data_IF_173293083563
#
_entry.id   IF_173293083563
#
_cell.length_a   1.000
_cell.length_b   1.000
_cell.length_c   1.000
_cell.angle_alpha   90.00
_cell.angle_beta   90.00
_cell.angle_gamma   90.00
#
_symmetry.space_group_name_H-M   'P 1'
#
loop_
_entity.id
_entity.type
_entity.pdbx_description
1 polymer ?
#
# COMPACT_ATOMS: atom_id res chain seq x y z
N UNK A 1 -12.97 0.05 10.47
CA UNK A 1 -13.65 0.58 9.27
C UNK A 1 -12.91 1.66 8.40
N UNK A 2 -12.71 1.27 7.43
CA UNK A 2 -12.07 1.34 6.07
C UNK A 2 -12.57 2.55 5.26
N UNK A 3 -12.14 3.32 5.08
CA UNK A 3 -12.96 4.77 4.41
C UNK A 3 -12.26 5.54 2.81
N UNK A 4 -12.75 5.99 2.69
CA UNK A 4 -12.09 6.94 1.26
C UNK A 4 -11.17 7.59 1.48
N UNK A 5 -9.90 7.35 1.14
CA UNK A 5 -8.53 8.13 1.31
C UNK A 5 -7.58 7.03 2.37
N UNK A 6 -7.95 6.47 3.08
CA UNK A 6 -7.37 5.25 3.73
C UNK A 6 -6.05 4.52 3.24
N UNK A 7 -4.83 4.16 3.61
CA UNK A 7 -3.91 3.53 2.72
C UNK A 7 -4.50 1.74 2.97
N UNK A 8 -3.91 1.06 2.15
CA UNK A 8 -5.07 -0.08 2.51
C UNK A 8 -3.25 -1.18 2.15
N UNK A 9 -3.11 -2.05 2.90
CA UNK A 9 -2.48 -3.65 2.48
C UNK A 9 -3.19 -4.41 2.23
N UNK A 10 -3.23 -5.33 0.92
CA UNK A 10 -3.84 -6.56 0.58
C UNK A 10 -3.23 -7.28 1.46
N UNK A 11 -3.65 -8.52 2.23
CA UNK A 11 -3.55 -9.33 2.90
C UNK A 11 -3.26 -10.26 1.89
N UNK A 12 -2.84 -11.31 2.51
CA UNK A 12 -2.46 -12.99 1.60
C UNK A 12 -3.64 -13.57 1.33
N UNK A 13 -4.16 -13.20 -0.25
CA UNK A 13 -5.20 -14.26 -0.51
C UNK A 13 -5.01 -15.70 -0.21
N UNK A 14 -5.56 -16.31 0.21
CA UNK A 14 -5.15 -18.00 0.40
C UNK A 14 -6.14 -18.48 -1.06
N UNK A 15 -7.08 -17.97 -1.62
CA UNK A 15 -7.52 -18.38 -2.95
C UNK A 15 -7.90 -17.21 -4.11
N UNK A 16 -6.92 -16.84 -4.69
CA UNK A 16 -7.50 -15.67 -5.26
C UNK A 16 -8.08 -16.05 -6.50
N UNK A 17 -9.32 -15.57 -6.49
CA UNK A 17 -10.41 -15.50 -7.88
C UNK A 17 -9.55 -15.40 -9.10
N UNK A 18 -8.31 -14.50 -9.22
CA UNK A 18 -7.97 -13.96 -10.09
C UNK A 18 -6.30 -13.90 -10.50
N UNK A 19 -5.26 -13.96 -11.29
CA UNK A 19 -4.18 -14.11 -11.04
C UNK A 19 -3.64 -12.34 -10.78
N UNK A 20 -4.80 -11.30 -10.98
CA UNK A 20 -4.13 -9.82 -10.54
C UNK A 20 -4.33 -9.82 -8.89
N UNK A 21 -5.25 -10.38 -8.41
CA UNK A 21 -5.51 -10.20 -7.25
C UNK A 21 -4.41 -10.82 -6.60
N UNK A 22 -3.64 -11.65 -6.74
CA UNK A 22 -2.39 -12.33 -6.38
C UNK A 22 -1.30 -11.85 -6.14
N UNK A 23 -0.90 -11.20 -7.33
CA UNK A 23 -0.26 -9.82 -7.95
C UNK A 23 0.07 -9.13 -7.12
N UNK A 24 -1.27 -8.89 -5.96
CA UNK A 24 -1.64 -7.66 -5.66
C UNK A 24 -1.20 -7.57 -3.72
N UNK A 25 -1.31 -8.99 -3.50
CA UNK A 25 -0.86 -9.25 -2.24
C UNK A 25 0.59 -8.45 -1.46
N UNK A 26 0.55 -7.98 -0.64
CA UNK A 26 1.34 -7.73 0.17
C UNK A 26 1.46 -6.14 -0.03
N UNK A 27 1.32 -5.65 -1.47
CA UNK A 27 0.89 -4.13 -2.09
C UNK A 27 0.39 -3.45 -0.77
N UNK A 28 0.50 -1.75 -1.12
CA UNK A 28 -0.21 -0.91 -0.65
C UNK A 28 -0.71 -0.06 -1.44
N UNK A 29 -1.97 -0.08 -1.78
CA UNK A 29 -2.86 1.21 -2.27
C UNK A 29 -3.87 1.82 -1.15
N UNK A 30 -4.23 2.73 -2.23
CA UNK A 30 -4.75 4.12 -1.59
C UNK A 30 -6.51 3.85 -1.47
N UNK A 31 -7.44 4.04 -0.71
CA UNK A 31 -8.62 3.53 -1.15
C UNK A 31 -9.62 4.82 -1.70
N UNK A 32 -9.97 4.33 -3.02
CA UNK A 32 -11.02 5.29 -3.61
C UNK A 32 -12.56 5.38 -3.04
N UNK A 33 -13.00 4.24 -2.76
CA UNK A 33 -14.64 4.26 -2.27
C UNK A 33 -14.70 3.04 -1.56
N UNK A 34 -15.69 3.15 -0.65
CA UNK A 34 -15.97 1.84 -0.04
C UNK A 34 -17.41 1.72 0.05
N UNK A 35 -17.80 0.78 -0.14
CA UNK A 35 -19.54 0.72 -0.47
C UNK A 35 -20.11 -0.73 0.70
N UNK A 36 -20.80 -1.39 0.53
CA UNK A 36 -21.29 -2.02 0.55
C UNK A 36 -20.55 -3.73 0.04
N UNK A 37 -20.35 -3.31 -0.65
CA UNK A 37 -20.27 -4.59 -2.24
C UNK A 37 -18.54 -4.81 -1.90
N UNK A 38 -17.83 -3.56 -0.98
CA UNK A 38 -16.43 -3.91 -1.24
C UNK A 38 -15.73 -2.67 -1.50
N UNK A 39 -14.24 -2.52 -1.45
CA UNK A 39 -13.22 -1.28 -1.49
C UNK A 39 -12.90 -1.05 -2.64
N UNK A 40 -12.53 -0.24 -3.22
CA UNK A 40 -12.05 0.25 -4.36
C UNK A 40 -10.60 0.60 -4.11
N UNK A 41 -9.51 -0.06 -4.09
CA UNK A 41 -8.17 0.16 -3.90
C UNK A 41 -7.52 0.48 -5.23
N UNK A 42 -6.33 1.72 -5.08
CA UNK A 42 -6.11 2.28 -6.72
C UNK A 42 -4.62 1.99 -5.84
N UNK A 43 -3.62 1.43 -6.89
CA UNK A 43 -2.19 1.00 -6.94
C UNK A 43 -1.74 1.86 -8.24
N UNK A 44 -0.72 3.14 -8.02
CA UNK A 44 0.11 3.58 -8.83
C UNK A 44 1.27 2.62 -8.97
N UNK A 45 0.86 2.35 -10.16
CA UNK A 45 1.56 0.91 -10.84
C UNK A 45 2.41 1.92 -11.88
N UNK A 46 4.41 1.83 -12.22
CA UNK A 46 4.88 3.03 -12.79
C UNK A 46 3.96 3.42 -14.25
N UNK A 47 3.34 2.80 -14.94
CA UNK A 47 2.81 3.12 -16.15
C UNK A 47 1.38 3.73 -16.36
N UNK A 48 0.36 3.33 -15.22
CA UNK A 48 -0.96 3.48 -15.19
C UNK A 48 -1.33 3.09 -13.80
N UNK A 49 -2.37 4.17 -13.26
CA UNK A 49 -3.35 3.73 -11.99
C UNK A 49 -4.35 2.42 -12.14
N UNK A 50 -4.24 1.24 -11.40
CA UNK A 50 -5.15 0.35 -11.59
C UNK A 50 -5.98 0.53 -10.44
N UNK A 51 -7.08 0.52 -10.67
CA UNK A 51 -8.17 0.38 -9.69
C UNK A 51 -8.57 -1.09 -9.57
N UNK A 52 -8.59 -1.65 -8.37
CA UNK A 52 -9.24 -3.31 -8.17
C UNK A 52 -9.95 -2.73 -7.03
N UNK A 53 -11.52 -3.91 -6.98
CA UNK A 53 -12.35 -3.73 -5.63
C UNK A 53 -11.67 -5.38 -5.09
N UNK A 54 -11.66 -5.14 -3.90
CA UNK A 54 -11.29 -6.08 -2.83
C UNK A 54 -12.73 -6.10 -1.83
N UNK A 55 -12.34 -7.19 -1.57
CA UNK A 55 -13.55 -7.03 0.25
C UNK A 55 -12.89 -6.68 1.20
N UNK A 56 -13.70 -5.99 2.34
CA UNK A 56 -12.77 -5.84 3.56
C UNK A 56 -12.06 -6.69 3.57
N UNK A 57 -12.11 -7.93 3.92
CA UNK A 57 -11.52 -9.35 4.58
C UNK A 57 -10.33 -9.24 3.97
N UNK A 58 -10.08 -8.75 2.87
CA UNK A 58 -8.86 -8.81 1.84
C UNK A 58 -8.22 -7.76 2.22
N UNK A 59 -8.37 -7.07 3.11
CA UNK A 59 -7.41 -5.85 3.01
C UNK A 59 -7.16 -5.69 4.85
N UNK A 60 -5.86 -4.88 5.05
CA UNK A 60 -5.50 -4.68 6.50
C UNK A 60 -5.28 -2.93 6.19
N UNK A 61 -5.86 -2.05 6.90
CA UNK A 61 -5.44 -1.13 7.37
C UNK A 61 -4.46 -0.62 7.92
N UNK A 62 -3.52 0.42 7.36
CA UNK A 62 -2.26 0.49 7.55
C UNK A 62 -2.51 2.28 7.81
N UNK A 63 -1.56 2.75 9.33
CA UNK A 63 -1.66 3.65 9.89
C UNK A 63 0.03 4.82 9.01
N UNK A 64 -0.51 5.62 7.97
CA UNK A 64 0.67 5.90 7.59
C UNK A 64 2.42 6.31 8.53
N UNK A 65 1.26 7.28 9.37
CA UNK A 65 2.09 7.63 10.69
C UNK A 65 3.23 6.38 11.50
N UNK A 66 2.80 5.45 11.15
CA UNK A 66 3.53 4.43 11.57
C UNK A 66 4.78 4.01 10.63
N UNK A 67 4.83 4.29 9.40
CA UNK A 67 5.28 4.30 8.27
C UNK A 67 6.58 4.89 8.38
N UNK A 68 5.72 6.74 8.53
CA UNK A 68 6.77 7.93 8.33
C UNK A 68 7.50 8.07 9.90
N UNK A 69 7.22 7.45 10.55
CA UNK A 69 7.18 7.40 11.94
C UNK A 69 8.76 6.19 12.12
N UNK A 70 8.75 5.36 11.74
CA UNK A 70 10.06 4.12 11.47
C UNK A 70 10.84 5.20 10.43
N UNK A 71 10.47 5.47 9.60
CA UNK A 71 11.20 6.10 7.99
C UNK A 71 12.13 7.27 8.86
N UNK A 72 11.57 8.57 9.85
CA UNK A 72 11.75 9.59 10.42
C UNK A 72 12.81 8.87 11.86
N UNK A 73 12.26 8.19 11.91
CA UNK A 73 13.51 7.33 13.39
C UNK A 73 14.83 6.76 12.54
N UNK A 74 14.59 6.16 11.48
CA UNK A 74 15.80 5.39 10.89
C UNK A 74 16.70 6.56 10.29
N UNK A 75 15.85 7.80 9.53
CA UNK A 75 16.89 9.28 9.37
C UNK A 75 17.18 10.04 10.56
N UNK A 76 16.58 9.98 11.33
CA UNK A 76 16.90 10.82 12.99
C UNK A 76 18.44 10.28 13.60
N UNK A 77 18.71 8.70 13.52
CA UNK A 77 19.64 7.90 13.79
C UNK A 77 20.98 8.60 12.84
N UNK A 78 21.34 10.07 13.06
CA UNK A 78 22.05 11.00 12.45
C UNK A 78 23.30 10.51 12.79
N UNK A 79 23.50 9.14 12.44
CA UNK A 79 25.04 8.93 12.58
C UNK A 79 25.56 7.67 11.63
N UNK A 80 24.83 7.69 10.92
CA UNK A 80 24.76 6.81 9.70
C UNK A 80 24.37 6.74 8.56
N UNK A 81 24.13 8.55 8.11
CA UNK A 81 24.24 8.71 6.87
C UNK A 81 25.22 8.12 6.07
N UNK A 82 25.45 7.30 4.98
CA UNK A 82 25.86 7.45 3.77
C UNK A 82 25.54 8.17 2.86
N UNK A 83 25.72 9.24 2.13
CA UNK A 83 25.92 9.88 1.29
C UNK A 83 25.55 8.82 0.18
N UNK A 84 24.37 8.59 -0.19
CA UNK A 84 24.12 8.09 -1.61
C UNK A 84 24.18 9.16 -2.63
N UNK A 85 25.58 9.47 -3.11
CA UNK A 85 25.81 10.28 -4.21
C UNK A 85 24.89 9.99 -5.53
N UNK A 86 23.90 10.68 -6.10
CA UNK A 86 23.12 10.01 -6.92
C UNK A 86 24.32 10.88 -8.59
N UNK A 87 24.99 10.08 -8.59
CA UNK A 87 25.93 10.30 -9.64
C UNK A 87 25.86 8.70 -10.46
N UNK A 88 25.48 8.67 -11.22
CA UNK A 88 24.94 7.03 -11.95
C UNK A 88 23.40 6.92 -11.74
N UNK A 89 21.92 7.13 -11.84
CA UNK A 89 21.26 6.98 -12.40
C UNK A 89 20.62 7.64 -14.26
#
# INVERSE_FOLDING_TARGET
MIKRGDYVRVAEIINPKTNIVESMSGKVGKVKSSNSNGVVVEFNREKLPTQILFFTKELVKINPDFIFGKIKEILSDKKRFVTLKLKDI
#
